data_IF_583634387607
#
_entry.id   IF_583634387607
#
_cell.length_a   1.000
_cell.length_b   1.000
_cell.length_c   1.000
_cell.angle_alpha   90.00
_cell.angle_beta   90.00
_cell.angle_gamma   90.00
#
_symmetry.space_group_name_H-M   'P 1'
#
loop_
_entity.id
_entity.type
_entity.pdbx_description
1 polymer ?
#
# COMPACT_ATOMS: atom_id res chain seq x y z
N UNK A 1 -5.74 7.45 0.77
CA UNK A 1 -4.74 6.35 0.97
C UNK A 1 -4.85 6.84 2.20
N UNK A 2 -4.80 5.59 2.94
CA UNK A 2 -4.06 5.55 4.38
C UNK A 2 -3.25 4.64 4.15
N UNK A 3 -1.84 4.80 4.49
CA UNK A 3 -0.65 4.05 4.23
C UNK A 3 -0.07 3.51 5.54
N UNK A 4 0.34 2.01 5.88
CA UNK A 4 0.57 1.47 7.04
C UNK A 4 0.21 1.68 7.80
N UNK A 5 -1.49 1.17 8.33
CA UNK A 5 -2.41 1.17 9.06
C UNK A 5 -2.06 0.26 10.18
N UNK A 6 -0.42 -0.86 10.14
CA UNK A 6 -0.11 -1.69 11.30
C UNK A 6 0.82 -0.83 11.92
N UNK A 7 1.15 0.08 11.77
CA UNK A 7 1.91 1.03 12.66
C UNK A 7 1.26 2.23 13.89
N UNK A 8 -0.06 2.52 14.07
CA UNK A 8 -0.59 3.09 14.27
C UNK A 8 -0.03 3.61 15.85
N UNK A 9 -0.50 1.83 16.43
CA UNK A 9 -0.33 1.95 18.20
C UNK A 9 0.66 2.20 18.56
N UNK A 10 2.14 2.51 18.04
CA UNK A 10 3.21 2.48 18.24
C UNK A 10 3.70 4.22 19.35
N UNK A 11 2.23 5.07 18.87
CA UNK A 11 2.98 6.32 19.37
C UNK A 11 1.79 7.15 19.87
N UNK A 12 2.90 7.23 21.45
CA UNK A 12 2.36 7.67 22.93
C UNK A 12 0.98 9.31 22.76
N UNK A 13 0.81 9.45 22.17
CA UNK A 13 -0.28 10.61 21.69
C UNK A 13 -1.81 10.26 21.48
N UNK A 14 -2.27 9.44 22.79
CA UNK A 14 -3.68 9.57 22.25
C UNK A 14 -4.01 7.93 21.95
N UNK A 15 -5.29 7.83 21.28
CA UNK A 15 -5.46 6.64 20.55
C UNK A 15 -6.00 7.03 19.14
N UNK A 16 -5.05 6.85 18.25
CA UNK A 16 -5.35 7.45 16.72
C UNK A 16 -5.86 6.50 16.53
N UNK A 17 -6.22 5.28 16.83
CA UNK A 17 -6.91 4.27 16.20
C UNK A 17 -8.78 5.15 16.31
N UNK A 18 -8.82 5.38 17.64
CA UNK A 18 -10.57 5.87 18.34
C UNK A 18 -10.37 6.70 17.04
N UNK A 19 -9.77 7.93 16.14
CA UNK A 19 -10.58 9.24 15.29
C UNK A 19 -10.44 8.29 13.67
N UNK A 20 -9.30 7.02 13.18
CA UNK A 20 -10.10 6.56 12.25
C UNK A 20 -11.28 5.43 12.29
N UNK A 21 -11.76 5.17 13.84
CA UNK A 21 -12.96 4.48 13.48
C UNK A 21 -13.93 4.98 12.98
N UNK A 22 -14.26 6.17 13.90
CA UNK A 22 -14.63 7.65 13.09
C UNK A 22 -15.13 7.91 11.90
N UNK A 23 -13.62 7.67 11.39
CA UNK A 23 -13.67 8.31 9.97
C UNK A 23 -13.78 6.99 8.93
N UNK A 24 -13.81 6.09 9.27
CA UNK A 24 -14.42 4.63 8.30
C UNK A 24 -15.26 4.12 8.62
N UNK A 25 -16.04 3.90 9.98
CA UNK A 25 -17.29 3.92 9.87
C UNK A 25 -18.47 4.37 9.24
N UNK A 26 -19.06 3.32 8.40
CA UNK A 26 -19.88 4.40 7.53
C UNK A 26 -21.05 4.95 8.17
N UNK A 27 -21.58 4.61 9.37
CA UNK A 27 -22.46 5.58 10.16
C UNK A 27 -22.34 6.25 10.41
N UNK A 28 -21.38 6.21 11.19
CA UNK A 28 -20.14 7.93 11.53
C UNK A 28 -19.82 9.17 10.98
N UNK A 29 -19.23 8.51 9.87
CA UNK A 29 -18.25 9.25 8.65
C UNK A 29 -19.31 10.19 7.87
N UNK A 30 -20.35 10.11 7.88
CA UNK A 30 -21.36 11.49 7.36
C UNK A 30 -21.65 12.75 8.35
N UNK A 31 -20.69 12.72 9.67
CA UNK A 31 -20.51 14.06 9.93
C UNK A 31 -19.38 13.89 10.82
N UNK A 32 -18.65 13.35 10.89
CA UNK A 32 -17.74 13.64 11.55
C UNK A 32 -16.65 15.24 12.00
N UNK A 33 -16.53 14.65 12.93
CA UNK A 33 -16.10 16.47 13.78
C UNK A 33 -14.88 16.59 13.85
N UNK A 34 -14.38 17.83 12.79
CA UNK A 34 -13.19 18.29 12.91
C UNK A 34 -12.84 18.95 14.26
N UNK A 35 -12.23 18.70 15.41
CA UNK A 35 -11.60 19.33 16.61
C UNK A 35 -11.00 20.71 16.19
N UNK A 36 -10.51 20.67 15.43
CA UNK A 36 -9.39 22.19 15.03
C UNK A 36 -10.86 22.76 14.64
N UNK A 37 -11.20 22.64 13.51
CA UNK A 37 -12.38 23.05 12.74
C UNK A 37 -13.81 23.78 13.32
N UNK A 38 -13.86 22.50 14.39
CA UNK A 38 -15.37 22.57 15.34
C UNK A 38 -16.35 23.18 14.55
N UNK A 39 -16.11 22.17 12.94
CA UNK A 39 -17.32 21.46 12.25
C UNK A 39 -17.62 20.62 11.77
N UNK A 40 -18.62 20.23 11.48
CA UNK A 40 -18.50 18.90 10.83
C UNK A 40 -18.93 18.49 9.52
N UNK A 41 -18.18 16.78 8.72
CA UNK A 41 -18.19 16.76 7.40
C UNK A 41 -18.60 15.52 7.07
N UNK A 42 -19.24 15.56 6.02
CA UNK A 42 -19.86 14.59 5.33
C UNK A 42 -18.43 13.31 4.74
N UNK A 43 -17.82 12.58 5.07
CA UNK A 43 -17.17 11.77 4.29
C UNK A 43 -17.71 10.54 3.57
N UNK A 44 -18.84 10.18 3.83
CA UNK A 44 -19.31 8.85 3.42
C UNK A 44 -19.56 9.06 1.94
N UNK A 45 -19.12 9.70 0.92
CA UNK A 45 -18.89 9.35 -0.01
C UNK A 45 -17.18 9.21 -0.77
N UNK A 46 -16.44 9.50 0.55
CA UNK A 46 -14.60 9.15 0.67
C UNK A 46 -14.79 7.62 0.50
N UNK A 47 -13.71 7.36 -0.76
CA UNK A 47 -13.04 5.98 -0.85
C UNK A 47 -11.83 5.74 -0.34
N UNK A 48 -11.71 5.15 0.92
CA UNK A 48 -10.79 4.86 1.26
C UNK A 48 -10.10 3.88 1.43
N UNK A 49 -8.64 4.10 1.32
CA UNK A 49 -7.38 2.45 0.74
C UNK A 49 -6.62 2.27 2.13
N UNK A 50 -6.72 1.22 2.46
CA UNK A 50 -5.54 1.34 4.01
C UNK A 50 -4.84 0.17 3.56
N UNK A 51 -2.98 0.31 3.81
CA UNK A 51 -2.11 -0.93 2.97
C UNK A 51 -1.82 -0.61 4.46
N UNK A 52 -0.99 -2.16 4.77
CA UNK A 52 -0.72 -2.97 5.94
C UNK A 52 -0.03 -4.11 5.69
N UNK A 53 0.82 -3.95 6.35
CA UNK A 53 2.27 -5.41 6.06
C UNK A 53 1.73 -6.49 6.96
N UNK A 54 1.56 -6.49 8.22
CA UNK A 54 1.33 -6.96 9.26
C UNK A 54 -0.62 -6.66 9.78
N UNK A 55 -1.06 -7.86 9.90
CA UNK A 55 -2.73 -7.82 10.31
C UNK A 55 -2.85 -7.58 11.41
N UNK A 56 -1.67 -8.43 12.49
CA UNK A 56 -2.03 -9.11 13.34
C UNK A 56 -1.57 -7.72 14.71
N UNK A 57 -1.29 -6.42 14.08
CA UNK A 57 -1.19 -5.02 14.33
C UNK A 57 -2.00 -4.59 15.03
N UNK A 58 -2.53 -4.51 13.71
CA UNK A 58 -4.22 -3.41 13.69
C UNK A 58 -5.18 -4.26 14.23
N UNK A 59 -5.89 -3.05 15.03
CA UNK A 59 -7.19 -3.63 16.22
C UNK A 59 -8.41 -3.82 15.44
N UNK A 60 -8.81 -4.78 16.01
CA UNK A 60 -9.65 -5.52 15.42
C UNK A 60 -10.96 -4.43 14.95
N UNK A 61 -11.13 -3.80 15.55
CA UNK A 61 -12.29 -2.86 15.01
C UNK A 61 -12.10 -2.08 14.02
N UNK A 62 -11.18 -1.90 13.60
CA UNK A 62 -10.73 -1.39 11.99
C UNK A 62 -10.92 -2.35 11.03
N UNK A 63 -10.28 -3.57 11.64
CA UNK A 63 -10.31 -4.62 10.58
C UNK A 63 -11.56 -4.93 10.13
N UNK A 64 -12.72 -4.76 11.34
CA UNK A 64 -14.20 -5.47 11.24
C UNK A 64 -14.99 -4.22 10.39
N UNK A 65 -14.15 -3.52 10.16
CA UNK A 65 -14.95 -2.00 9.34
C UNK A 65 -13.87 -2.06 7.34
N UNK A 66 -13.47 -2.95 7.33
CA UNK A 66 -12.87 -2.93 5.92
C UNK A 66 -13.24 -4.23 5.42
N UNK A 67 -13.00 -4.21 3.70
CA UNK A 67 -12.49 -5.56 3.30
C UNK A 67 -11.23 -5.66 2.96
N UNK A 68 -10.87 -6.94 3.28
CA UNK A 68 -9.27 -7.21 3.78
C UNK A 68 -9.39 -7.85 2.45
N UNK A 69 -8.34 -7.60 1.29
CA UNK A 69 -7.55 -7.97 0.31
C UNK A 69 -5.81 -8.35 0.46
N UNK A 70 -6.15 -9.67 0.24
CA UNK A 70 -4.37 -10.37 0.67
C UNK A 70 -4.05 -9.90 -0.84
N UNK A 71 -2.61 -9.33 -0.71
CA UNK A 71 -1.53 -9.08 -1.79
C UNK A 71 -0.50 -10.46 -1.56
N UNK A 72 -0.85 -11.04 -2.26
CA UNK A 72 0.35 -12.42 -2.30
C UNK A 72 1.98 -11.64 -3.27
N UNK A 73 3.18 -11.95 -2.30
CA UNK A 73 4.11 -11.97 -3.40
C UNK A 73 4.28 -12.92 -4.73
N UNK A 74 4.89 -12.45 -5.62
CA UNK A 74 5.27 -12.60 -6.84
C UNK A 74 5.67 -13.76 -6.90
N UNK A 75 5.32 -14.92 -8.30
CA UNK A 75 6.13 -16.18 -8.44
C UNK A 75 7.95 -15.71 -9.04
N UNK A 76 8.59 -16.45 -9.74
CA UNK A 76 9.45 -15.70 -10.44
C UNK A 76 9.20 -15.15 -11.81
N UNK A 77 8.28 -16.28 -12.46
CA UNK A 77 7.70 -15.60 -13.65
C UNK A 77 6.69 -14.34 -13.94
N UNK A 78 5.63 -13.94 -12.72
CA UNK A 78 5.36 -12.78 -12.41
C UNK A 78 6.34 -11.79 -12.50
N UNK A 79 7.65 -11.60 -11.77
CA UNK A 79 8.33 -11.01 -11.49
C UNK A 79 9.34 -10.43 -12.56
N UNK A 80 9.38 -11.63 -13.43
CA UNK A 80 10.21 -11.72 -14.85
C UNK A 80 9.89 -10.83 -15.75
N UNK A 81 7.82 -11.08 -15.71
CA UNK A 81 7.27 -10.25 -16.68
C UNK A 81 6.77 -8.92 -15.92
N UNK A 82 6.94 -8.85 -14.90
CA UNK A 82 6.49 -7.30 -14.32
C UNK A 82 7.94 -6.38 -14.56
N UNK A 83 9.20 -7.11 -14.16
CA UNK A 83 10.26 -6.55 -15.05
C UNK A 83 10.51 -5.57 -16.37
N UNK A 84 9.79 -6.97 -17.36
CA UNK A 84 10.14 -6.46 -18.76
C UNK A 84 9.07 -5.44 -18.74
N UNK A 85 7.56 -5.32 -18.73
CA UNK A 85 6.37 -4.58 -18.74
C UNK A 85 6.49 -3.39 -17.81
N UNK A 86 7.07 -3.25 -17.51
CA UNK A 86 7.17 -2.11 -16.40
C UNK A 86 8.39 -1.67 -15.90
N UNK A 87 8.95 -2.21 -14.81
CA UNK A 87 10.37 -1.95 -14.33
C UNK A 87 11.14 -1.15 -15.48
N UNK A 88 11.85 -2.11 -16.09
CA UNK A 88 12.89 -1.79 -17.34
C UNK A 88 12.09 -0.57 -17.91
N UNK A 89 10.69 -0.60 -18.42
CA UNK A 89 10.72 0.95 -19.65
C UNK A 89 10.93 1.75 -18.26
N UNK A 90 10.62 2.09 -17.50
CA UNK A 90 10.97 3.11 -16.25
C UNK A 90 11.46 3.48 -15.89
N UNK A 91 13.01 3.20 -15.81
CA UNK A 91 14.14 2.67 -14.99
C UNK A 91 14.96 3.37 -16.36
N UNK A 92 14.59 3.06 -17.82
CA UNK A 92 15.32 3.28 -18.86
C UNK A 92 14.85 5.02 -18.87
N UNK A 93 13.61 5.15 -19.15
CA UNK A 93 12.91 6.51 -19.37
C UNK A 93 13.62 7.64 -17.81
N UNK A 94 13.65 7.35 -16.36
CA UNK A 94 14.51 7.55 -15.09
C UNK A 94 15.65 8.22 -15.31
N UNK A 95 16.63 7.11 -16.65
CA UNK A 95 17.91 7.49 -16.71
C UNK A 95 18.23 7.97 -18.33
N UNK A 96 17.28 8.39 -19.18
CA UNK A 96 17.39 9.02 -20.32
C UNK A 96 17.62 7.88 -21.11
N UNK A 97 17.71 6.53 -21.21
CA UNK A 97 18.57 5.46 -22.22
C UNK A 97 16.80 4.91 -23.11
N UNK A 98 17.55 4.85 -24.38
CA UNK A 98 16.47 4.36 -25.14
C UNK A 98 16.74 2.48 -25.56
N UNK A 99 15.85 2.27 -26.11
CA UNK A 99 15.32 0.93 -26.30
C UNK A 99 16.46 0.46 -26.66
N UNK A 100 17.83 0.92 -27.57
CA UNK A 100 18.78 0.01 -28.16
C UNK A 100 20.13 0.03 -27.26
N UNK A 101 20.14 1.05 -26.44
CA UNK A 101 21.02 0.97 -25.72
C UNK A 101 21.45 -0.02 -24.43
N UNK A 102 20.59 -0.23 -24.08
CA UNK A 102 20.29 -1.67 -22.98
C UNK A 102 19.15 -2.19 -23.12
N UNK A 103 19.87 -3.56 -23.14
CA UNK A 103 18.51 -4.52 -23.01
C UNK A 103 19.11 -5.57 -22.10
N UNK A 104 17.76 -6.08 -21.17
CA UNK A 104 18.28 -7.16 -19.85
C UNK A 104 17.52 -8.31 -21.02
N UNK A 105 18.27 -9.50 -21.16
CA UNK A 105 17.45 -10.88 -21.41
C UNK A 105 16.48 -11.59 -20.48
N UNK A 106 15.69 -12.45 -20.67
CA UNK A 106 15.12 -13.19 -19.75
C UNK A 106 15.68 -13.76 -19.00
N UNK A 107 17.30 -14.10 -19.45
CA UNK A 107 18.04 -14.99 -18.62
C UNK A 107 19.00 -14.13 -17.24
N UNK A 108 18.83 -13.19 -17.77
CA UNK A 108 20.15 -12.19 -17.05
C UNK A 108 18.46 -11.58 -15.93
N UNK A 109 17.33 -11.58 -16.50
CA UNK A 109 16.42 -11.48 -15.02
C UNK A 109 16.23 -12.09 -14.25
N UNK A 110 15.92 -13.74 -14.77
CA UNK A 110 15.99 -14.77 -14.21
C UNK A 110 17.35 -14.83 -13.00
N UNK A 111 18.24 -15.00 -12.94
CA UNK A 111 19.83 -14.83 -12.39
C UNK A 111 19.86 -13.61 -11.61
N UNK A 112 18.96 -12.50 -11.68
CA UNK A 112 18.95 -11.56 -11.19
C UNK A 112 17.61 -11.46 -9.65
N UNK A 113 16.63 -12.31 -10.15
CA UNK A 113 15.59 -12.37 -9.41
C UNK A 113 16.40 -13.71 -8.55
N UNK A 114 16.95 -15.17 -8.91
CA UNK A 114 17.52 -16.09 -7.84
C UNK A 114 18.04 -15.78 -7.21
N UNK A 115 19.26 -14.83 -7.72
CA UNK A 115 20.62 -14.77 -6.98
C UNK A 115 20.80 -13.46 -6.17
N UNK A 116 19.79 -12.35 -6.44
CA UNK A 116 20.11 -11.45 -5.52
C UNK A 116 19.15 -10.52 -5.32
N UNK A 117 17.85 -10.64 -5.11
CA UNK A 117 16.05 -10.49 -4.75
C UNK A 117 15.66 -11.47 -3.96
N UNK A 118 16.04 -11.49 -3.16
CA UNK A 118 15.23 -12.61 -1.91
C UNK A 118 14.15 -11.61 -1.04
N UNK A 119 13.13 -11.41 -1.92
CA UNK A 119 12.21 -10.92 -0.94
C UNK A 119 10.97 -10.81 -1.64
N UNK A 120 9.36 -10.88 -1.56
CA UNK A 120 8.55 -11.11 -1.92
C UNK A 120 7.72 -10.26 -3.28
N UNK A 121 8.18 -9.14 -3.35
CA UNK A 121 7.80 -8.01 -4.00
C UNK A 121 8.81 -8.09 -5.58
#
# INVERSE_FOLDING_TARGET
MLDEVDKIGASFRGDPASALLEVLDPEQNQNFLDHYLDVRFDLSKVLFICTANQMETIPQPLIDRMEVIRLPGYTMTEKVEIATKHLIPRQRALHGLKAKQIVFPKSALRAIIDGYAREAG
#
